data_IF_327834914670
#
_entry.id   IF_327834914670
#
_cell.length_a   1.000
_cell.length_b   1.000
_cell.length_c   1.000
_cell.angle_alpha   90.00
_cell.angle_beta   90.00
_cell.angle_gamma   90.00
#
_symmetry.space_group_name_H-M   'P 1'
#
loop_
_entity.id
_entity.type
_entity.pdbx_description
1 polymer ?
#
# COMPACT_ATOMS: atom_id res chain seq x y z
N UNK A 1 21.30 40.69 -64.21
CA UNK A 1 19.76 39.87 -63.62
C UNK A 1 19.94 38.15 -63.48
N UNK A 2 19.06 37.88 -62.11
CA UNK A 2 18.76 36.88 -62.03
C UNK A 2 19.58 35.34 -62.21
N UNK A 3 19.79 34.41 -61.85
CA UNK A 3 19.59 34.54 -60.06
C UNK A 3 20.51 33.03 -59.84
N UNK A 4 21.19 33.19 -58.21
CA UNK A 4 21.71 32.10 -57.62
C UNK A 4 20.24 32.06 -56.85
N UNK A 5 20.50 30.34 -56.68
CA UNK A 5 20.47 30.22 -55.53
C UNK A 5 19.95 28.36 -55.52
N UNK A 6 21.17 27.87 -55.34
CA UNK A 6 21.23 26.71 -55.45
C UNK A 6 20.78 26.00 -53.98
N UNK A 7 19.60 24.80 -53.69
CA UNK A 7 18.68 24.57 -52.96
C UNK A 7 19.79 24.10 -51.44
N UNK A 8 19.45 24.75 -50.81
CA UNK A 8 19.84 24.30 -49.12
C UNK A 8 18.90 24.65 -48.45
N UNK A 9 17.28 23.87 -48.30
CA UNK A 9 16.26 23.75 -48.13
C UNK A 9 16.85 22.96 -46.60
N UNK A 10 17.52 24.13 -45.81
CA UNK A 10 17.87 23.77 -44.18
C UNK A 10 16.55 23.33 -43.45
N UNK A 11 15.71 22.37 -43.56
CA UNK A 11 14.96 21.87 -42.85
C UNK A 11 15.09 21.73 -41.04
N UNK A 12 15.36 22.95 -40.34
CA UNK A 12 15.94 23.29 -39.24
C UNK A 12 14.62 22.26 -38.81
N UNK A 13 14.87 21.15 -37.95
CA UNK A 13 14.12 20.61 -37.30
C UNK A 13 13.97 21.39 -35.76
N UNK A 14 12.55 21.76 -35.57
CA UNK A 14 13.22 22.58 -33.92
C UNK A 14 12.58 21.29 -33.27
N UNK A 15 13.88 21.18 -32.50
CA UNK A 15 12.91 20.20 -31.18
C UNK A 15 12.58 21.40 -30.44
N UNK A 16 11.48 20.76 -30.44
CA UNK A 16 10.24 21.84 -29.22
C UNK A 16 10.84 20.94 -28.13
N UNK A 17 11.38 21.60 -27.05
CA UNK A 17 11.25 20.93 -25.84
C UNK A 17 10.13 21.02 -25.27
N UNK A 18 9.83 19.66 -24.60
CA UNK A 18 8.49 19.21 -24.33
C UNK A 18 8.57 19.55 -22.85
N UNK A 19 7.94 20.44 -23.27
CA UNK A 19 7.46 21.26 -21.55
C UNK A 19 6.74 19.90 -21.01
N UNK A 20 7.62 19.72 -20.34
CA UNK A 20 7.24 18.07 -19.34
C UNK A 20 6.13 19.57 -18.47
N UNK A 21 4.91 18.49 -18.67
CA UNK A 21 3.34 19.52 -17.97
C UNK A 21 3.79 19.26 -16.52
N UNK A 22 4.50 19.55 -15.26
CA UNK A 22 4.54 19.86 -14.37
C UNK A 22 2.95 19.80 -13.68
N UNK A 23 2.38 18.78 -14.02
CA UNK A 23 0.42 18.42 -13.86
C UNK A 23 0.57 17.27 -13.44
N UNK A 24 0.57 17.40 -12.15
CA UNK A 24 -0.29 16.43 -10.95
C UNK A 24 0.36 15.59 -9.72
N UNK A 25 1.29 16.78 -9.11
CA UNK A 25 2.13 16.88 -7.84
C UNK A 25 0.93 17.04 -6.50
N UNK A 26 -0.22 17.09 -7.11
CA UNK A 26 -1.23 17.36 -5.69
C UNK A 26 -2.34 16.05 -5.75
N UNK A 27 -2.33 15.61 -4.33
CA UNK A 27 -3.44 14.28 -4.34
C UNK A 27 -4.74 14.46 -5.35
N UNK A 28 -4.99 13.84 -6.33
CA UNK A 28 -6.10 13.57 -7.23
C UNK A 28 -7.73 14.02 -6.48
N UNK A 29 -8.51 14.24 -7.19
CA UNK A 29 -9.93 14.49 -7.17
C UNK A 29 -10.80 13.14 -7.47
N UNK A 30 -10.87 12.16 -6.40
CA UNK A 30 -11.77 11.17 -7.21
C UNK A 30 -13.42 11.64 -6.62
N UNK A 31 -14.19 10.72 -7.45
CA UNK A 31 -15.62 10.85 -7.17
C UNK A 31 -15.54 9.37 -6.41
N UNK A 32 -15.51 9.66 -4.94
CA UNK A 32 -15.90 8.15 -3.60
C UNK A 32 -17.11 7.78 -4.23
N UNK A 33 -18.62 8.74 -4.51
CA UNK A 33 -19.59 8.10 -4.26
C UNK A 33 -20.14 6.82 -4.74
N UNK A 34 -19.45 7.32 -6.38
CA UNK A 34 -19.71 5.64 -7.00
C UNK A 34 -18.58 4.58 -7.02
N UNK A 35 -17.87 4.70 -5.69
CA UNK A 35 -16.82 4.19 -5.42
C UNK A 35 -17.72 2.87 -4.20
N UNK A 36 -17.86 4.13 -3.20
CA UNK A 36 -18.75 3.19 -2.33
C UNK A 36 -20.28 2.63 -2.52
N UNK A 37 -20.80 3.16 -3.74
CA UNK A 37 -22.37 2.60 -3.92
C UNK A 37 -21.61 1.37 -4.71
N UNK A 38 -20.81 0.97 -4.66
CA UNK A 38 -20.37 -0.41 -6.23
C UNK A 38 -20.33 -1.06 -4.35
N UNK A 39 -19.47 -0.39 -3.58
CA UNK A 39 -18.88 -1.35 -2.47
C UNK A 39 -20.18 -2.00 -1.71
N UNK A 40 -21.37 -1.59 -1.66
CA UNK A 40 -23.03 -1.82 -0.99
C UNK A 40 -23.06 -2.98 -1.72
N UNK A 41 -22.56 -3.52 -2.83
CA UNK A 41 -23.35 -4.62 -4.03
C UNK A 41 -22.51 -6.31 -2.83
N UNK A 42 -21.42 -5.71 -2.18
CA UNK A 42 -20.35 -6.86 -1.91
C UNK A 42 -21.06 -7.22 -0.14
N UNK A 43 -21.44 -6.40 0.59
CA UNK A 43 -21.60 -6.64 1.71
C UNK A 43 -22.80 -6.83 2.42
N UNK A 44 -23.56 -7.45 3.04
CA UNK A 44 -24.61 -8.28 3.30
C UNK A 44 -25.90 -7.25 4.11
N UNK A 45 -26.63 -7.47 5.34
CA UNK A 45 -27.85 -6.92 5.03
C UNK A 45 -27.82 -5.81 5.87
N UNK A 46 -26.79 -4.91 5.35
CA UNK A 46 -26.41 -3.73 6.37
C UNK A 46 -26.05 -2.72 5.03
N UNK A 47 -26.37 -2.58 4.04
CA UNK A 47 -25.90 -1.90 2.90
C UNK A 47 -25.81 0.07 3.48
N UNK A 48 -26.47 0.55 3.97
CA UNK A 48 -25.89 1.60 4.78
C UNK A 48 -25.01 1.76 5.66
N UNK A 49 -24.87 0.71 6.05
CA UNK A 49 -23.50 0.93 7.55
C UNK A 49 -22.26 0.65 6.26
N UNK A 50 -22.24 -0.20 5.26
CA UNK A 50 -21.53 -0.56 4.37
C UNK A 50 -20.94 1.07 3.87
N UNK A 51 -22.10 1.34 2.80
CA UNK A 51 -21.64 2.90 2.04
C UNK A 51 -21.34 4.09 3.04
N UNK A 52 -21.82 4.02 4.94
CA UNK A 52 -20.83 4.97 5.54
C UNK A 52 -19.83 4.96 5.72
N UNK A 53 -19.62 3.16 5.98
CA UNK A 53 -18.17 3.18 6.45
C UNK A 53 -16.82 3.40 5.25
N UNK A 54 -17.82 2.87 3.71
CA UNK A 54 -16.51 3.16 2.54
C UNK A 54 -16.29 4.87 2.75
N UNK A 55 -17.39 5.60 2.71
CA UNK A 55 -17.31 7.04 2.74
C UNK A 55 -16.16 7.90 3.75
N UNK A 56 -16.16 7.33 4.75
CA UNK A 56 -15.36 7.60 6.20
C UNK A 56 -13.79 7.08 5.61
N UNK A 57 -13.77 5.68 5.34
CA UNK A 57 -12.32 5.28 4.91
C UNK A 57 -11.91 5.81 3.89
N UNK A 58 -12.70 6.15 2.67
CA UNK A 58 -11.73 6.88 1.79
C UNK A 58 -11.88 8.36 1.97
N UNK A 59 -12.57 9.16 2.96
CA UNK A 59 -12.09 10.34 3.10
C UNK A 59 -10.77 10.40 3.91
N UNK A 60 -10.84 9.80 4.93
CA UNK A 60 -10.04 9.65 5.96
C UNK A 60 -8.28 9.47 5.41
N UNK A 61 -8.33 8.43 4.32
CA UNK A 61 -7.17 8.09 3.40
C UNK A 61 -7.00 9.05 2.59
N UNK A 62 -7.93 9.88 1.94
CA UNK A 62 -7.39 11.31 1.46
C UNK A 62 -7.23 12.68 2.55
N UNK A 63 -7.25 12.58 3.56
CA UNK A 63 -7.09 13.35 4.36
C UNK A 63 -5.61 12.96 4.65
N UNK A 64 -5.09 11.60 5.20
CA UNK A 64 -3.69 11.11 5.22
C UNK A 64 -3.10 11.55 3.89
N UNK A 65 -3.42 11.22 2.70
CA UNK A 65 -2.73 11.00 1.74
C UNK A 65 -2.09 12.79 1.71
N UNK A 66 -3.17 13.75 1.95
CA UNK A 66 -2.94 15.32 2.05
C UNK A 66 -1.66 15.71 3.12
N UNK A 67 -1.55 14.74 4.25
CA UNK A 67 -0.39 15.44 4.91
C UNK A 67 0.56 14.84 4.20
N UNK A 68 0.51 13.31 4.43
CA UNK A 68 2.19 12.49 3.89
C UNK A 68 2.75 13.38 2.36
N UNK A 69 2.00 13.82 1.57
CA UNK A 69 1.60 13.90 -0.10
C UNK A 69 2.90 13.81 -0.38
N UNK A 70 4.00 15.03 0.39
CA UNK A 70 5.15 15.61 -0.43
C UNK A 70 5.93 14.64 0.69
N UNK A 71 6.25 13.98 1.06
CA UNK A 71 7.02 12.92 1.76
C UNK A 71 7.35 11.50 0.59
N UNK A 72 6.47 11.30 0.25
CA UNK A 72 6.30 10.32 -0.57
C UNK A 72 6.83 10.45 -2.19
N UNK A 73 7.66 9.61 -3.01
CA UNK A 73 8.56 9.62 -3.54
C UNK A 73 7.56 10.30 -5.10
N UNK A 74 7.95 11.12 -6.25
CA UNK A 74 7.20 11.16 -7.39
C UNK A 74 6.68 10.21 -7.79
N UNK A 75 7.75 9.07 -8.27
CA UNK A 75 6.97 7.91 -8.84
C UNK A 75 6.48 7.28 -8.56
N UNK A 76 6.78 6.99 -7.22
CA UNK A 76 5.49 5.90 -6.40
C UNK A 76 4.04 6.70 -6.27
N UNK A 77 4.23 7.71 -6.31
CA UNK A 77 2.62 8.94 -6.53
C UNK A 77 2.03 8.82 -7.58
N UNK A 78 3.39 9.01 -9.23
CA UNK A 78 2.79 8.77 -10.20
C UNK A 78 2.20 7.08 -10.65
N UNK A 79 2.69 6.33 -9.87
CA UNK A 79 2.15 4.78 -10.21
C UNK A 79 1.23 4.23 -9.19
N UNK A 80 1.52 4.78 -8.20
CA UNK A 80 0.41 4.34 -7.09
C UNK A 80 -1.26 5.08 -7.64
N UNK A 81 -0.87 6.18 -8.33
CA UNK A 81 -2.45 6.57 -8.30
C UNK A 81 -2.66 5.99 -10.02
N UNK A 82 -2.11 5.61 -10.55
CA UNK A 82 -2.39 4.68 -11.81
C UNK A 82 -3.18 3.87 -11.37
N UNK A 83 -2.60 3.14 -10.54
CA UNK A 83 -3.26 1.71 -9.55
C UNK A 83 -4.37 2.01 -9.25
N UNK A 84 -4.62 2.58 -8.21
CA UNK A 84 -5.97 3.55 -7.52
C UNK A 84 -6.57 4.09 -8.06
N UNK A 85 -6.34 4.33 -9.36
CA UNK A 85 -7.65 5.22 -10.41
C UNK A 85 -8.47 4.51 -10.85
N UNK A 86 -8.07 2.48 -11.29
CA UNK A 86 -9.24 2.00 -12.16
C UNK A 86 -9.41 0.51 -11.06
N UNK A 87 -9.63 -0.65 -11.41
CA UNK A 87 -10.94 -0.43 -12.11
C UNK A 87 -12.19 0.63 -11.19
N UNK A 88 -12.25 1.05 -10.42
CA UNK A 88 -12.91 1.69 -9.07
C UNK A 88 -11.49 2.80 -8.19
N UNK A 89 -12.27 3.91 -8.41
CA UNK A 89 -11.28 4.93 -7.50
C UNK A 89 -11.27 5.15 -6.12
N UNK A 90 -9.95 4.55 -5.63
CA UNK A 90 -9.59 4.91 -4.23
C UNK A 90 -8.65 5.16 -3.26
N UNK A 91 -9.11 6.26 -2.92
CA UNK A 91 -7.84 6.61 -1.80
C UNK A 91 -7.25 5.49 -0.98
N UNK A 92 -7.88 4.68 -0.40
CA UNK A 92 -7.27 3.78 0.10
C UNK A 92 -6.10 3.20 -0.40
N UNK A 93 -6.49 2.74 -1.66
CA UNK A 93 -5.49 1.60 -2.69
C UNK A 93 -4.57 2.47 -2.65
N UNK A 94 -4.42 3.83 -2.98
CA UNK A 94 -3.41 4.90 -3.22
C UNK A 94 -2.61 5.00 -1.62
N UNK A 95 -3.08 5.22 -0.82
CA UNK A 95 -2.07 5.46 0.63
C UNK A 95 -2.09 3.74 0.83
N UNK A 96 -2.25 3.39 0.62
CA UNK A 96 -1.44 1.37 0.92
C UNK A 96 -0.21 1.35 0.16
N UNK A 97 -0.45 1.12 -1.03
CA UNK A 97 0.40 1.48 -2.38
C UNK A 97 1.39 1.82 -1.98
N UNK A 98 0.98 3.75 -1.47
CA UNK A 98 2.53 4.22 -1.05
C UNK A 98 2.97 4.14 0.05
N UNK A 99 2.17 3.45 1.33
CA UNK A 99 3.11 3.11 2.71
C UNK A 99 3.71 2.04 2.20
N UNK A 100 3.19 0.80 0.96
CA UNK A 100 4.12 -0.63 1.06
C UNK A 100 5.35 -0.25 -0.14
N UNK A 101 5.20 1.12 -0.73
CA UNK A 101 6.14 1.46 -1.75
C UNK A 101 7.22 1.92 -1.21
N UNK A 102 7.02 2.68 0.18
CA UNK A 102 8.33 3.56 1.39
C UNK A 102 8.73 2.74 1.71
N UNK A 103 8.08 2.14 2.79
CA UNK A 103 8.52 0.43 3.16
C UNK A 103 9.63 -0.27 2.15
N UNK A 104 9.39 -0.86 1.64
CA UNK A 104 9.73 -1.18 0.37
C UNK A 104 11.24 -0.84 0.22
N UNK A 105 11.49 0.49 0.29
CA UNK A 105 12.53 1.55 -0.18
C UNK A 105 13.04 1.36 1.38
N UNK A 106 12.80 1.31 2.22
CA UNK A 106 13.29 1.33 3.22
C UNK A 106 14.04 -0.14 3.47
N UNK A 107 14.01 -1.33 2.73
CA UNK A 107 14.37 -2.30 3.03
C UNK A 107 15.35 -2.81 2.02
N UNK A 108 15.28 -2.67 0.41
CA UNK A 108 15.71 -2.76 -0.46
C UNK A 108 16.42 -2.04 -0.84
N UNK A 109 17.58 -2.17 -1.47
CA UNK A 109 18.61 -1.72 -2.89
C UNK A 109 16.81 -1.32 -3.99
N UNK A 110 17.41 -0.37 -4.85
CA UNK A 110 16.51 -0.38 -6.46
C UNK A 110 17.48 -1.68 -7.36
N UNK A 111 18.36 -2.15 -7.38
CA UNK A 111 18.48 -3.54 -7.70
C UNK A 111 17.85 -4.96 -7.56
N UNK A 112 17.33 -4.98 -5.89
CA UNK A 112 16.35 -5.95 -5.35
C UNK A 112 16.92 -6.29 -4.24
N UNK A 113 18.64 -5.93 -3.91
CA UNK A 113 19.21 -6.69 -2.77
C UNK A 113 18.41 -6.20 -1.46
N UNK A 114 18.49 -6.61 -0.33
CA UNK A 114 18.64 -6.42 0.85
C UNK A 114 19.28 -5.29 1.02
N UNK A 115 19.06 -4.47 1.60
CA UNK A 115 19.79 -3.61 2.33
C UNK A 115 20.50 -3.53 3.68
N UNK A 116 22.07 -3.68 3.83
CA UNK A 116 22.06 -3.89 4.89
C UNK A 116 21.72 -2.97 6.05
N UNK A 117 20.89 -3.60 7.17
CA UNK A 117 20.36 -3.48 8.48
C UNK A 117 21.52 -2.44 9.19
N UNK A 118 21.67 -0.87 9.52
CA UNK A 118 22.83 -0.57 10.19
C UNK A 118 22.82 -1.07 11.79
N UNK A 119 24.46 -1.90 11.98
CA UNK A 119 24.36 -2.35 13.33
C UNK A 119 23.75 -3.44 13.22
N UNK A 120 24.01 -4.26 12.86
CA UNK A 120 24.06 -5.82 13.06
C UNK A 120 25.53 -6.01 13.42
N UNK A 121 26.49 -5.19 12.88
CA UNK A 121 28.18 -5.95 13.41
C UNK A 121 28.34 -5.25 14.31
N UNK A 122 27.42 -5.73 15.86
CA UNK A 122 28.28 -5.67 16.74
C UNK A 122 27.96 -7.21 17.95
N UNK A 123 26.97 -7.79 16.68
CA UNK A 123 26.73 -9.32 17.48
C UNK A 123 27.92 -9.95 16.81
N UNK A 124 29.07 -10.38 17.56
CA UNK A 124 30.29 -11.06 16.48
C UNK A 124 29.28 -12.95 16.90
N UNK A 125 30.19 -13.72 15.97
CA UNK A 125 29.99 -14.66 15.50
C UNK A 125 30.31 -15.44 16.70
N UNK A 126 29.15 -16.99 17.42
CA UNK A 126 29.76 -18.17 17.45
C UNK A 126 29.28 -18.93 17.37
N UNK A 127 29.87 -20.20 16.64
CA UNK A 127 28.99 -20.96 15.81
C UNK A 127 28.26 -22.51 16.48
N UNK A 128 27.67 -23.28 15.87
CA UNK A 128 26.35 -24.03 16.28
C UNK A 128 26.73 -24.53 17.57
N UNK A 129 25.56 -23.94 18.70
CA UNK A 129 25.22 -24.82 19.95
C UNK A 129 25.00 -26.02 19.59
N UNK A 130 24.81 -26.91 20.67
CA UNK A 130 24.07 -28.11 20.48
C UNK A 130 22.66 -28.41 20.71
N UNK A 131 21.70 -28.97 20.28
CA UNK A 131 20.17 -29.45 20.01
C UNK A 131 20.61 -30.02 21.38
N UNK A 132 20.01 -30.11 22.31
CA UNK A 132 19.60 -30.81 23.77
C UNK A 132 17.89 -30.73 23.32
N UNK A 133 17.10 -32.46 23.72
CA UNK A 133 15.82 -31.69 23.62
C UNK A 133 15.34 -31.53 25.14
N UNK A 134 14.94 -30.51 25.40
CA UNK A 134 14.82 -30.51 27.34
C UNK A 134 13.67 -30.02 27.42
N UNK A 135 12.49 -30.80 27.64
CA UNK A 135 11.23 -30.39 28.40
C UNK A 135 10.19 -29.11 28.25
N UNK A 136 9.32 -29.80 27.69
CA UNK A 136 7.94 -28.98 27.94
C UNK A 136 7.58 -28.27 29.84
N UNK A 137 8.17 -27.30 29.60
CA UNK A 137 7.50 -26.28 31.10
C UNK A 137 6.30 -25.64 30.72
N UNK A 138 5.72 -25.71 31.72
CA UNK A 138 3.94 -24.85 31.37
C UNK A 138 4.69 -23.20 31.27
N UNK A 139 3.57 -22.56 30.61
CA UNK A 139 3.93 -20.82 30.99
C UNK A 139 3.18 -20.66 32.42
N UNK A 140 3.90 -19.31 33.05
CA UNK A 140 3.12 -19.39 34.52
C UNK A 140 1.60 -18.54 34.36
N UNK A 141 0.90 -19.39 34.66
CA UNK A 141 -0.50 -18.61 34.82
C UNK A 141 -0.22 -16.92 35.27
N UNK A 142 -1.36 -16.19 34.65
CA UNK A 142 -1.55 -14.91 35.28
C UNK A 142 -2.81 -14.71 36.24
N UNK A 143 -1.97 -13.72 36.95
CA UNK A 143 -3.26 -14.02 38.23
C UNK A 143 -4.73 -13.22 37.94
N UNK A 144 -5.30 -13.74 38.68
CA UNK A 144 -6.93 -13.93 38.64
C UNK A 144 -7.33 -12.09 38.19
N UNK A 145 -8.38 -11.93 37.50
CA UNK A 145 -9.40 -11.01 37.53
C UNK A 145 -10.15 -11.58 38.31
N UNK A 146 -11.32 -10.22 39.02
CA UNK A 146 -11.95 -10.31 39.87
C UNK A 146 -13.24 -10.90 39.66
N UNK A 147 -13.64 -11.86 38.61
CA UNK A 147 -14.40 -12.49 38.08
C UNK A 147 -14.40 -14.17 37.69
N UNK A 148 -13.67 -14.70 38.08
CA UNK A 148 -13.16 -16.09 38.08
C UNK A 148 -13.92 -17.33 37.21
N UNK A 149 -14.12 -16.89 35.79
CA UNK A 149 -14.26 -17.73 34.93
C UNK A 149 -13.57 -17.51 33.23
N UNK A 150 -12.56 -18.63 32.99
CA UNK A 150 -12.10 -18.83 31.80
C UNK A 150 -13.29 -19.87 30.93
N UNK A 151 -13.03 -18.60 29.93
CA UNK A 151 -14.40 -18.76 28.19
C UNK A 151 -13.58 -19.74 27.93
N UNK A 152 -13.18 -20.78 27.60
CA UNK A 152 -12.98 -22.16 26.51
C UNK A 152 -13.03 -22.06 25.37
N UNK A 153 -12.22 -22.26 24.38
CA UNK A 153 -12.13 -21.97 23.18
C UNK A 153 -12.69 -23.34 22.54
N UNK A 154 -14.29 -23.12 22.21
CA UNK A 154 -14.54 -24.29 21.70
C UNK A 154 -14.85 -24.54 20.34
N UNK A 155 -13.40 -25.58 19.59
CA UNK A 155 -13.66 -26.28 18.05
C UNK A 155 -15.06 -26.92 17.65
N UNK A 156 -15.41 -26.94 16.28
CA UNK A 156 -17.33 -26.98 16.26
C UNK A 156 -16.72 -29.34 15.92
N UNK A 157 -18.35 -29.05 15.66
CA UNK A 157 -18.34 -30.92 15.17
C UNK A 157 -19.61 -30.55 13.72
N UNK A 158 -19.00 -31.16 12.61
CA UNK A 158 -19.36 -31.97 11.97
C UNK A 158 -21.02 -31.92 11.65
N UNK A 159 -21.29 -32.13 9.99
CA UNK A 159 -22.58 -32.35 9.91
C UNK A 159 -23.48 -33.53 9.44
N UNK A 160 -24.61 -32.54 9.29
CA UNK A 160 -25.71 -34.39 8.87
C UNK A 160 -25.88 -34.53 7.92
N UNK A 161 -25.95 -36.27 8.09
CA UNK A 161 -26.42 -36.86 6.66
C UNK A 161 -28.32 -37.00 7.38
N UNK A 162 -28.66 -37.50 6.19
CA UNK A 162 -30.28 -37.52 6.23
C UNK A 162 -30.98 -38.33 6.84
N UNK A 163 -31.86 -37.90 6.90
CA UNK A 163 -33.30 -39.48 7.01
C UNK A 163 -34.42 -38.11 5.81
#
# INVERSE_FOLDING_TARGET
MQGLIAGLVWTALLASPDLATAKQDAVPVFDIAHSCLEARAFIGNDQNLAYKGCVKDENDARAELARKWTHFKPGDRRDCVAQGAAPMPSYVEILTCLEMSDEASALYNPDGTARAKPNSASQGQSGPQPVTPSGNSPAPAAPPGPDGVPKSEGSPPAPNLAE
#
